data_IF_647694989074
#
_entry.id   IF_647694989074
#
_cell.length_a   1.000
_cell.length_b   1.000
_cell.length_c   1.000
_cell.angle_alpha   90.00
_cell.angle_beta   90.00
_cell.angle_gamma   90.00
#
_symmetry.space_group_name_H-M   'P 1'
#
loop_
_entity.id
_entity.type
_entity.pdbx_description
1 polymer ?
#
# COMPACT_ATOMS: atom_id res chain seq x y z
N UNK A 1 12.47 15.64 -7.16
CA UNK A 1 12.58 14.33 -6.27
C UNK A 1 11.62 14.47 -5.38
N UNK A 2 11.42 15.68 -3.75
CA UNK A 2 10.97 15.32 -2.95
C UNK A 2 9.44 14.63 -3.17
N UNK A 3 8.59 14.92 -4.47
CA UNK A 3 7.59 14.15 -4.44
C UNK A 3 7.57 13.11 -4.82
N UNK A 4 8.76 12.38 -5.86
CA UNK A 4 8.79 11.24 -5.92
C UNK A 4 8.91 10.37 -5.01
N UNK A 5 10.34 11.11 -4.14
CA UNK A 5 9.98 9.97 -2.67
C UNK A 5 8.99 9.88 -2.10
N UNK A 6 7.87 10.42 -2.24
CA UNK A 6 6.58 10.41 -1.41
C UNK A 6 5.87 9.38 -1.77
N UNK A 7 5.98 9.04 -3.20
CA UNK A 7 4.89 8.72 -3.94
C UNK A 7 5.36 7.01 -3.57
N UNK A 8 6.95 7.25 -4.00
CA UNK A 8 7.81 5.84 -3.45
C UNK A 8 7.64 5.29 -2.24
N UNK A 9 7.60 6.52 -1.23
CA UNK A 9 7.62 5.47 0.37
C UNK A 9 6.38 5.54 0.79
N UNK A 10 5.28 5.89 -0.17
CA UNK A 10 3.84 5.62 0.05
C UNK A 10 3.57 4.12 -0.39
N UNK A 11 3.85 3.86 -1.79
CA UNK A 11 4.04 2.29 -2.49
C UNK A 11 4.71 1.58 -1.77
N UNK A 12 5.82 1.50 -1.13
CA UNK A 12 6.97 0.09 -0.33
C UNK A 12 5.76 0.62 0.98
N UNK A 13 5.36 1.54 1.65
CA UNK A 13 4.87 0.85 2.54
C UNK A 13 3.49 0.07 2.83
N UNK A 14 2.54 0.24 1.38
CA UNK A 14 1.87 -0.83 0.98
C UNK A 14 2.39 -1.87 0.72
N UNK A 15 3.79 -2.36 0.34
CA UNK A 15 3.99 -2.98 -0.38
C UNK A 15 4.46 -4.32 0.85
N UNK A 16 5.34 -3.33 1.98
CA UNK A 16 5.78 -3.98 3.40
C UNK A 16 4.81 -4.50 4.15
N UNK A 17 3.65 -3.55 4.06
CA UNK A 17 2.58 -3.63 5.32
C UNK A 17 1.94 -5.14 4.99
N UNK A 18 1.42 -5.39 3.63
CA UNK A 18 1.11 -6.39 2.82
C UNK A 18 1.93 -7.19 3.28
N UNK A 19 3.34 -7.46 2.86
CA UNK A 19 4.18 -8.86 2.64
C UNK A 19 3.89 -9.24 4.02
N UNK A 20 4.15 -8.20 5.52
CA UNK A 20 4.27 -8.40 6.81
C UNK A 20 3.06 -8.98 7.51
N UNK A 21 1.59 -8.63 6.83
CA UNK A 21 0.44 -9.18 7.26
C UNK A 21 0.70 -10.10 6.65
N UNK A 22 1.14 -10.65 5.44
CA UNK A 22 1.09 -12.58 5.13
C UNK A 22 1.87 -13.13 5.68
N UNK A 23 3.13 -12.78 6.64
CA UNK A 23 3.32 -13.56 7.77
C UNK A 23 2.32 -14.11 8.92
N UNK A 24 1.77 -13.35 9.33
CA UNK A 24 0.63 -13.20 10.06
C UNK A 24 -0.81 -14.71 10.24
N UNK A 25 -1.17 -14.18 8.61
CA UNK A 25 -2.13 -14.62 8.24
C UNK A 25 -1.88 -15.86 7.08
N UNK A 26 -2.57 -17.05 7.60
CA UNK A 26 -2.52 -18.04 6.14
C UNK A 26 -3.53 -17.05 4.62
N UNK A 27 -3.46 -15.98 4.37
CA UNK A 27 -4.27 -15.11 3.35
C UNK A 27 -2.40 -14.48 2.98
N UNK A 28 -2.55 -14.85 1.26
CA UNK A 28 -1.89 -14.19 0.53
C UNK A 28 -1.74 -12.69 0.36
N UNK A 29 -0.57 -11.87 0.49
CA UNK A 29 -0.07 -10.64 0.22
C UNK A 29 -1.14 -9.85 -1.22
N UNK A 30 -2.33 -10.53 -0.83
CA UNK A 30 -3.04 -9.42 -2.04
C UNK A 30 -3.07 -8.31 -2.82
N UNK A 31 -2.96 -6.81 -1.28
CA UNK A 31 -2.95 -6.07 -2.13
C UNK A 31 -1.38 -5.90 -2.64
N UNK A 32 -0.01 -6.53 -2.08
CA UNK A 32 1.29 -6.20 -2.98
C UNK A 32 1.15 -6.90 -4.25
N UNK A 33 0.51 -8.03 -4.02
CA UNK A 33 0.14 -8.71 -5.68
C UNK A 33 -0.37 -8.08 -6.50
N UNK A 34 -1.65 -7.21 -6.12
CA UNK A 34 -2.67 -6.43 -7.17
C UNK A 34 -1.57 -5.20 -7.52
N UNK A 35 -0.61 -4.70 -6.86
CA UNK A 35 -0.04 -3.26 -6.88
C UNK A 35 0.92 -3.83 -7.78
N UNK A 36 1.59 -4.84 -7.86
CA UNK A 36 2.78 -5.25 -8.42
C UNK A 36 1.98 -5.86 -10.29
N UNK A 37 1.04 -6.57 -10.69
CA UNK A 37 0.21 -6.70 -11.73
C UNK A 37 -0.26 -5.61 -12.22
N UNK A 38 -0.80 -4.24 -11.45
CA UNK A 38 -0.97 -2.77 -11.92
C UNK A 38 -0.16 -2.10 -12.38
N UNK A 39 1.37 -2.23 -11.58
CA UNK A 39 2.58 -1.94 -12.36
C UNK A 39 3.26 -2.61 -13.37
N UNK A 40 3.37 -3.64 -13.22
CA UNK A 40 3.67 -4.09 -14.48
C UNK A 40 3.70 -3.93 -15.98
N UNK A 41 2.91 -3.19 -16.38
CA UNK A 41 3.14 -3.45 -17.73
C UNK A 41 3.65 -1.89 -17.82
N UNK A 42 4.08 -0.75 -17.21
CA UNK A 42 4.37 0.51 -16.61
C UNK A 42 6.07 0.13 -16.50
N UNK A 43 6.35 -1.45 -16.10
CA UNK A 43 7.81 -1.63 -15.11
C UNK A 43 8.84 -0.82 -15.96
N UNK A 44 9.00 -1.24 -17.79
CA UNK A 44 10.28 -0.70 -17.93
C UNK A 44 10.21 0.47 -18.21
N UNK A 45 9.10 1.20 -18.17
CA UNK A 45 9.43 3.31 -18.48
C UNK A 45 9.76 3.35 -17.31
N UNK A 46 8.67 2.82 -15.94
CA UNK A 46 9.69 3.02 -14.33
C UNK A 46 10.92 3.03 -14.30
N UNK A 47 11.21 1.84 -14.83
CA UNK A 47 13.00 1.54 -14.78
C UNK A 47 13.75 2.50 -15.55
N UNK A 48 13.16 2.78 -16.97
CA UNK A 48 14.05 3.76 -17.57
C UNK A 48 13.90 4.93 -16.67
N UNK A 49 13.36 5.52 -16.20
CA UNK A 49 12.96 7.01 -15.00
C UNK A 49 13.35 6.66 -14.05
N UNK A 50 14.25 5.55 -13.48
CA UNK A 50 15.03 5.41 -12.59
C UNK A 50 14.12 4.78 -11.61
N UNK A 51 13.35 4.31 -11.54
CA UNK A 51 12.33 3.26 -10.41
C UNK A 51 12.54 1.85 -10.59
N UNK A 52 13.46 1.56 -9.24
CA UNK A 52 13.72 0.23 -9.76
C UNK A 52 13.16 -1.10 -9.08
N UNK A 53 12.57 -1.92 -9.22
CA UNK A 53 11.81 -2.72 -8.33
C UNK A 53 13.17 -3.90 -7.71
N UNK A 54 12.66 -4.12 -6.16
CA UNK A 54 13.23 -4.87 -5.25
C UNK A 54 12.89 -6.32 -5.92
N UNK A 55 13.28 -7.18 -5.46
CA UNK A 55 12.68 -8.79 -5.27
C UNK A 55 11.03 -8.89 -4.40
N UNK A 56 11.26 -7.98 -3.12
CA UNK A 56 10.20 -7.82 -2.85
C UNK A 56 8.95 -7.17 -3.03
N UNK A 57 9.07 -6.33 -3.92
CA UNK A 57 8.30 -5.56 -4.66
C UNK A 57 8.25 -4.02 -4.46
N UNK A 58 8.89 -3.93 -3.17
CA UNK A 58 9.55 -2.71 -3.44
C UNK A 58 10.17 -1.75 -4.54
N UNK A 59 10.18 -0.21 -4.12
CA UNK A 59 10.79 0.64 -5.63
C UNK A 59 12.42 1.76 -4.64
N UNK A 60 13.14 0.93 -5.91
CA UNK A 60 13.86 1.91 -5.02
C UNK A 60 14.14 3.31 -6.30
N UNK A 61 15.23 4.22 -5.80
CA UNK A 61 15.12 5.76 -6.71
C UNK A 61 16.62 5.08 -7.13
N UNK A 62 17.22 5.36 -8.41
CA UNK A 62 18.23 5.66 -9.15
C UNK A 62 18.30 7.27 -9.32
N UNK A 63 19.01 8.13 -7.93
CA UNK A 63 18.82 9.64 -8.20
C UNK A 63 19.65 10.00 -9.23
N UNK A 64 20.24 9.01 -9.76
CA UNK A 64 20.69 9.84 -11.52
C UNK A 64 20.40 9.56 -12.37
N UNK A 65 19.18 8.56 -12.80
CA UNK A 65 18.35 8.28 -13.55
C UNK A 65 17.67 8.93 -13.49
N UNK A 66 16.95 9.26 -12.07
CA UNK A 66 15.37 10.11 -12.16
C UNK A 66 15.32 11.49 -12.27
N UNK A 67 17.07 12.25 -11.84
CA UNK A 67 17.37 13.27 -11.93
C UNK A 67 17.49 14.06 -13.92
N UNK A 68 18.33 13.26 -14.35
CA UNK A 68 18.01 12.67 -15.84
C UNK A 68 16.44 12.68 -16.70
N UNK A 69 15.42 11.77 -16.51
CA UNK A 69 14.26 11.49 -16.57
C UNK A 69 13.10 12.95 -16.16
N UNK A 70 13.39 13.14 -15.01
CA UNK A 70 12.82 14.54 -14.73
C UNK A 70 13.52 15.96 -15.92
N UNK A 71 14.62 15.82 -15.82
CA UNK A 71 15.02 17.11 -16.75
C UNK A 71 14.52 16.78 -18.88
N UNK A 72 14.23 15.79 -18.94
CA UNK A 72 13.87 15.08 -20.13
C UNK A 72 12.49 14.98 -20.08
N UNK A 73 11.79 15.65 -19.28
CA UNK A 73 10.47 15.63 -19.01
C UNK A 73 9.71 14.24 -18.93
N UNK A 74 10.19 13.31 -19.16
CA UNK A 74 9.66 12.07 -19.20
C UNK A 74 9.18 11.23 -17.82
N UNK A 75 10.05 11.90 -16.51
CA UNK A 75 9.10 11.38 -15.46
C UNK A 75 7.92 12.13 -15.11
N UNK A 76 7.71 13.67 -15.49
CA UNK A 76 6.52 13.91 -15.80
C UNK A 76 5.76 13.43 -17.07
N UNK A 77 5.50 12.89 -17.63
CA UNK A 77 4.45 12.00 -18.58
C UNK A 77 4.04 10.91 -18.36
N UNK A 78 5.10 10.04 -17.36
CA UNK A 78 4.53 9.05 -16.48
C UNK A 78 3.80 8.91 -15.67
N UNK A 79 3.92 10.43 -14.49
CA UNK A 79 3.26 10.54 -13.69
C UNK A 79 2.17 11.60 -13.86
N UNK A 80 2.20 12.28 -15.05
CA UNK A 80 0.74 13.15 -15.42
C UNK A 80 -0.19 12.54 -14.68
N UNK A 81 -1.24 13.61 -14.63
CA UNK A 81 -2.72 13.32 -14.02
C UNK A 81 -3.40 12.61 -15.28
N UNK A 82 -3.15 12.55 -15.76
CA UNK A 82 -3.61 11.89 -17.24
C UNK A 82 -3.21 10.70 -17.99
N UNK A 83 -1.70 10.38 -17.21
CA UNK A 83 -1.22 9.25 -17.61
C UNK A 83 -1.87 7.82 -16.92
N UNK A 84 -1.74 7.00 -17.34
CA UNK A 84 -2.68 5.42 -17.42
C UNK A 84 -1.83 4.94 -16.05
N UNK A 85 -0.92 4.84 -15.85
CA UNK A 85 -0.27 4.77 -14.43
C UNK A 85 -0.72 5.31 -13.36
N UNK A 86 -0.89 6.63 -13.52
CA UNK A 86 -1.48 7.89 -12.70
C UNK A 86 -2.70 7.20 -12.10
N UNK A 87 -3.82 7.00 -13.28
CA UNK A 87 -4.99 6.95 -12.77
C UNK A 87 -5.11 5.33 -11.95
N UNK A 88 -4.43 4.00 -12.89
CA UNK A 88 -4.82 2.79 -12.49
C UNK A 88 -4.16 2.98 -10.79
N UNK A 89 -2.92 3.63 -10.57
CA UNK A 89 -2.61 3.94 -8.82
C UNK A 89 -3.87 4.91 -8.16
N UNK A 90 -4.25 5.85 -8.54
CA UNK A 90 -5.24 6.71 -8.00
C UNK A 90 -6.46 5.73 -8.05
N UNK A 91 -7.28 4.65 -8.57
CA UNK A 91 -8.05 4.24 -8.78
C UNK A 91 -7.77 3.28 -7.63
N UNK A 92 -6.51 2.47 -7.62
CA UNK A 92 -6.48 1.25 -6.46
C UNK A 92 -6.70 1.74 -5.62
N UNK A 93 -5.70 2.83 -5.01
CA UNK A 93 -5.68 4.00 -3.70
C UNK A 93 -7.29 4.12 -3.28
N UNK A 94 -8.23 4.53 -4.19
CA UNK A 94 -9.96 4.90 -3.89
C UNK A 94 -10.61 3.56 -3.47
N UNK A 95 -10.15 2.29 -3.98
CA UNK A 95 -10.63 1.15 -3.74
C UNK A 95 -10.11 0.80 -2.76
N UNK A 96 -8.81 0.71 -2.17
CA UNK A 96 -8.55 0.22 -0.56
C UNK A 96 -9.17 1.11 0.36
N UNK A 97 -9.19 2.86 -0.18
CA UNK A 97 -9.88 3.57 1.05
C UNK A 97 -11.45 2.99 0.91
N UNK A 98 -12.00 2.82 0.21
CA UNK A 98 -13.29 2.29 0.36
C UNK A 98 -13.65 1.13 0.76
N UNK A 99 -12.79 0.16 0.52
CA UNK A 99 -13.08 -1.12 1.39
C UNK A 99 -11.47 -1.68 1.91
N UNK A 100 -11.13 -1.23 3.06
CA UNK A 100 -9.72 -1.58 3.22
C UNK A 100 -9.95 -3.40 3.83
N UNK A 101 -11.17 -3.57 4.47
CA UNK A 101 -11.63 -5.01 4.70
C UNK A 101 -11.24 -6.31 3.95
N UNK A 102 -11.59 -5.55 2.73
CA UNK A 102 -11.01 -6.84 1.55
C UNK A 102 -9.28 -7.47 1.39
N UNK A 103 -8.45 -6.12 1.95
CA UNK A 103 -7.10 -6.62 1.88
C UNK A 103 -6.64 -7.03 3.31
N UNK A 104 -7.29 -7.16 4.46
CA UNK A 104 -6.81 -7.75 5.75
C UNK A 104 -8.50 -8.63 6.25
N UNK A 105 -7.78 -9.58 6.83
CA UNK A 105 -8.46 -10.57 7.39
C UNK A 105 -9.36 -9.54 8.79
N UNK A 106 -10.82 -10.29 8.77
CA UNK A 106 -11.69 -9.91 9.89
C UNK A 106 -11.17 -10.40 10.77
N UNK A 107 -9.57 -9.76 11.59
CA UNK A 107 -9.17 -10.11 12.85
C UNK A 107 -10.63 -10.08 13.66
N UNK A 108 -11.07 -10.82 14.83
CA UNK A 108 -11.52 -10.91 15.80
C UNK A 108 -10.62 -10.70 16.73
N UNK A 109 -10.16 -9.37 17.13
CA UNK A 109 -8.99 -8.82 18.24
C UNK A 109 -10.06 -9.04 19.45
N UNK A 110 -9.88 -10.33 19.87
CA UNK A 110 -10.71 -11.27 21.29
C UNK A 110 -9.58 -10.19 22.48
N UNK A 111 -10.20 -8.91 23.03
CA UNK A 111 -9.60 -8.59 24.25
C UNK A 111 -9.73 -9.03 25.29
N UNK A 112 -8.74 -9.87 26.21
CA UNK A 112 -8.55 -10.59 27.43
C UNK A 112 -9.64 -9.45 28.34
N UNK A 113 -10.67 -9.69 28.71
CA UNK A 113 -11.40 -8.67 29.76
C UNK A 113 -10.63 -9.58 31.20
N UNK A 114 -9.97 -8.24 31.77
CA UNK A 114 -9.46 -8.48 33.48
C UNK A 114 -10.92 -7.92 34.08
N UNK A 115 -11.68 -9.14 33.97
CA UNK A 115 -12.76 -9.42 35.29
C UNK A 115 -12.21 -10.40 36.08
N UNK A 116 -12.28 -9.78 37.77
CA UNK A 116 -11.77 -10.26 38.80
C UNK A 116 -12.01 -11.32 39.42
N UNK A 117 -13.00 -12.42 38.71
CA UNK A 117 -13.82 -13.39 38.90
C UNK A 117 -13.69 -14.93 37.55
N UNK A 118 -12.27 -15.06 36.36
CA UNK A 118 -12.10 -15.98 35.94
C UNK A 118 -13.12 -16.19 34.70
N UNK A 119 -14.15 -15.97 34.41
CA UNK A 119 -14.74 -15.78 33.45
C UNK A 119 -15.18 -14.79 32.44
N UNK A 120 -14.04 -14.93 31.43
CA UNK A 120 -13.66 -13.84 30.26
C UNK A 120 -14.82 -13.85 29.71
N UNK A 121 -15.38 -13.17 29.10
CA UNK A 121 -16.01 -12.72 28.27
C UNK A 121 -15.48 -11.91 26.93
N UNK A 122 -14.84 -13.04 25.68
CA UNK A 122 -15.03 -12.34 24.83
C UNK A 122 -15.93 -11.28 24.20
N UNK A 123 -15.02 -9.88 24.41
CA UNK A 123 -15.91 -9.04 23.47
C UNK A 123 -15.01 -8.82 21.58
N UNK A 124 -15.86 -9.48 20.59
CA UNK A 124 -15.75 -9.47 19.70
C UNK A 124 -15.76 -7.83 19.12
N UNK A 125 -14.83 -6.99 19.44
CA UNK A 125 -15.22 -5.89 18.64
C UNK A 125 -13.95 -5.81 17.37
N UNK A 126 -15.25 -5.52 16.33
CA UNK A 126 -14.56 -5.46 15.03
C UNK A 126 -14.12 -4.24 14.59
N UNK A 127 -12.51 -4.27 14.03
CA UNK A 127 -11.52 -3.60 13.64
C UNK A 127 -12.04 -2.33 13.04
N UNK A 128 -13.80 -2.84 12.62
CA UNK A 128 -14.42 -1.44 12.07
C UNK A 128 -15.20 -0.35 13.14
N UNK A 129 -15.18 -0.77 14.13
CA UNK A 129 -15.81 0.42 15.32
C UNK A 129 -14.88 1.08 15.91
N UNK A 130 -13.18 0.53 15.80
CA UNK A 130 -12.18 1.36 15.85
C UNK A 130 -11.96 2.69 14.99
N UNK A 131 -12.33 1.88 13.55
CA UNK A 131 -12.23 2.91 12.33
C UNK A 131 -13.10 4.15 12.63
N UNK A 132 -14.30 3.99 13.26
CA UNK A 132 -15.29 4.78 13.16
C UNK A 132 -15.67 5.66 14.56
N UNK A 133 -14.51 5.37 15.24
CA UNK A 133 -14.36 6.17 16.61
C UNK A 133 -13.23 7.26 16.59
N UNK A 134 -12.32 6.94 15.59
CA UNK A 134 -11.26 8.37 15.02
C UNK A 134 -11.61 8.76 14.03
N UNK A 135 -12.75 9.05 13.57
CA UNK A 135 -13.22 10.19 12.77
C UNK A 135 -14.28 10.88 13.38
N UNK A 136 -14.47 11.00 14.15
CA UNK A 136 -16.06 11.62 14.99
C UNK A 136 -14.95 12.13 16.33
N UNK A 137 -13.61 12.63 16.21
CA UNK A 137 -12.92 12.85 17.38
C UNK A 137 -12.24 13.94 16.92
#
# INVERSE_FOLDING_TARGET
>A
LTSLNKIKDAYNYMIEGSNEYAKVSDKTSKLASELGYLVEPFKSEMESCGLMFEEDGTIRIDESLATQAINDGEMQKLFSKDSDLSKRLLGKSESVKLDPMEYVDKLLVSYPNYTKEGVGYSYITSLYSGMLFNYYC
#
